data_IF_897919334413
#
_entry.id   IF_897919334413
#
_cell.length_a   1.000
_cell.length_b   1.000
_cell.length_c   1.000
_cell.angle_alpha   90.00
_cell.angle_beta   90.00
_cell.angle_gamma   90.00
#
_symmetry.space_group_name_H-M   'P 1'
#
loop_
_entity.id
_entity.type
_entity.pdbx_description
1 polymer ?
#
# COMPACT_ATOMS: atom_id res chain seq x y z
N UNK A 1 40.33 14.09 17.15
CA UNK A 1 39.74 13.87 18.55
C UNK A 1 38.99 11.94 17.65
N UNK A 2 39.75 11.54 19.13
CA UNK A 2 39.75 10.51 19.32
C UNK A 2 37.99 9.28 19.09
N UNK A 3 37.71 8.20 18.17
CA UNK A 3 36.91 7.42 17.99
C UNK A 3 36.81 6.37 19.29
N UNK A 4 36.02 6.77 20.14
CA UNK A 4 35.64 5.78 21.23
C UNK A 4 34.87 4.56 21.13
N UNK A 5 35.35 3.35 20.76
CA UNK A 5 34.77 2.05 20.42
C UNK A 5 34.46 1.98 21.58
N UNK A 6 33.11 2.35 21.89
CA UNK A 6 32.07 1.50 23.24
C UNK A 6 32.67 -0.06 22.52
N UNK A 7 33.40 -1.26 23.55
CA UNK A 7 33.08 -2.28 23.64
C UNK A 7 31.63 -3.11 24.28
N UNK A 8 31.57 -3.35 23.09
CA UNK A 8 29.92 -4.70 23.04
C UNK A 8 30.52 -6.12 23.96
N UNK A 9 29.77 -5.67 24.89
CA UNK A 9 30.12 -7.41 25.73
C UNK A 9 30.32 -8.77 24.45
N UNK A 10 31.26 -9.49 24.85
CA UNK A 10 30.98 -11.00 24.77
C UNK A 10 29.44 -11.37 24.53
N UNK A 11 29.29 -11.32 23.51
CA UNK A 11 28.18 -12.41 23.06
C UNK A 11 28.12 -13.46 23.71
N UNK A 12 27.68 -14.11 24.97
CA UNK A 12 27.57 -15.19 25.51
C UNK A 12 27.22 -16.43 24.80
N UNK A 13 27.18 -17.62 24.52
CA UNK A 13 26.77 -18.44 24.10
C UNK A 13 25.27 -18.84 24.23
N UNK A 14 24.07 -17.59 23.99
CA UNK A 14 23.04 -17.95 23.81
C UNK A 14 22.73 -18.57 22.49
N UNK A 15 21.76 -19.55 22.27
CA UNK A 15 21.53 -20.85 21.53
C UNK A 15 20.87 -19.97 20.59
N UNK A 16 21.47 -19.53 19.30
CA UNK A 16 20.79 -19.27 18.06
C UNK A 16 19.79 -19.53 17.93
N UNK A 17 18.08 -18.68 18.07
CA UNK A 17 17.41 -19.71 18.01
C UNK A 17 16.78 -19.33 15.90
N UNK A 18 16.13 -20.11 15.53
CA UNK A 18 16.39 -19.72 14.20
C UNK A 18 14.40 -19.76 13.93
N UNK A 19 13.75 -19.91 14.70
CA UNK A 19 12.14 -19.34 14.07
C UNK A 19 11.57 -19.03 15.66
N UNK A 20 10.73 -17.61 15.55
CA UNK A 20 10.03 -17.67 16.80
C UNK A 20 8.86 -17.67 16.34
N UNK A 21 7.64 -18.45 17.10
CA UNK A 21 6.34 -18.08 16.73
C UNK A 21 5.31 -17.38 17.56
N UNK A 22 4.77 -16.11 16.98
CA UNK A 22 4.28 -14.79 17.47
C UNK A 22 3.15 -15.00 17.29
N UNK A 23 2.24 -15.12 18.67
CA UNK A 23 0.92 -14.82 18.82
C UNK A 23 0.63 -13.37 19.60
N UNK A 24 -0.35 -12.62 18.97
CA UNK A 24 -0.76 -11.21 19.63
C UNK A 24 -1.98 -11.48 20.67
N UNK A 25 -2.04 -11.15 21.87
CA UNK A 25 -2.42 -11.98 22.72
C UNK A 25 -3.39 -10.37 23.82
N UNK A 26 -4.78 -10.50 23.71
CA UNK A 26 -5.44 -9.83 24.47
C UNK A 26 -7.03 -10.39 25.16
N UNK A 27 -6.78 -11.16 26.25
CA UNK A 27 -7.41 -11.60 27.35
C UNK A 27 -7.55 -13.05 26.82
N UNK A 28 -7.29 -13.68 26.26
CA UNK A 28 -6.84 -15.64 25.56
C UNK A 28 -6.24 -16.43 27.00
N UNK A 29 -6.80 -16.28 27.74
CA UNK A 29 -6.00 -17.44 28.99
C UNK A 29 -6.66 -18.98 28.23
N UNK A 30 -8.17 -19.21 27.89
CA UNK A 30 -9.16 -19.91 27.84
C UNK A 30 -7.90 -20.58 26.73
N UNK A 31 -8.17 -19.98 25.73
CA UNK A 31 -7.21 -20.42 24.37
C UNK A 31 -5.43 -20.87 24.75
N UNK A 32 -4.87 -19.90 25.31
CA UNK A 32 -3.48 -20.22 25.13
C UNK A 32 -3.01 -21.46 25.76
N UNK A 33 -3.39 -22.28 26.50
CA UNK A 33 -2.54 -23.49 26.37
C UNK A 33 -3.14 -24.85 25.67
N UNK A 34 -4.19 -24.52 24.37
CA UNK A 34 -4.55 -25.39 23.46
C UNK A 34 -3.27 -24.57 22.21
N UNK A 35 -3.43 -23.43 22.00
CA UNK A 35 -2.71 -22.85 20.91
C UNK A 35 -1.07 -22.66 21.25
N UNK A 36 -0.22 -22.82 22.81
CA UNK A 36 0.44 -23.02 23.04
C UNK A 36 1.11 -24.33 22.72
N UNK A 37 0.19 -25.15 22.97
CA UNK A 37 0.74 -26.96 22.79
C UNK A 37 0.94 -27.24 21.15
N UNK A 38 0.33 -26.73 20.89
CA UNK A 38 -0.05 -26.63 19.11
C UNK A 38 1.51 -25.89 18.68
N UNK A 39 1.59 -24.63 18.75
CA UNK A 39 3.23 -24.06 18.47
C UNK A 39 4.03 -25.07 18.99
N UNK A 40 3.94 -25.47 19.84
CA UNK A 40 5.16 -26.72 20.74
C UNK A 40 5.29 -27.68 19.41
N UNK A 41 4.11 -27.79 19.21
CA UNK A 41 4.31 -29.47 17.99
C UNK A 41 4.43 -28.91 16.76
N UNK A 42 4.31 -27.74 16.10
CA UNK A 42 4.89 -27.14 15.23
C UNK A 42 6.66 -27.08 15.03
N UNK A 43 7.18 -26.65 16.54
CA UNK A 43 8.22 -26.18 16.57
C UNK A 43 9.57 -27.89 16.46
N UNK A 44 8.74 -28.53 17.11
CA UNK A 44 9.06 -29.63 16.91
C UNK A 44 9.05 -30.41 15.61
N UNK A 45 8.45 -29.96 15.10
CA UNK A 45 8.04 -30.35 13.57
C UNK A 45 8.97 -29.62 12.41
N UNK A 46 9.44 -28.65 12.89
CA UNK A 46 9.99 -27.72 12.04
C UNK A 46 11.51 -28.38 12.66
N UNK A 47 12.16 -28.63 13.38
CA UNK A 47 13.16 -29.00 13.98
C UNK A 47 13.40 -30.34 13.45
N UNK A 48 12.29 -31.03 13.50
CA UNK A 48 12.99 -32.70 12.98
C UNK A 48 12.92 -32.62 11.36
N UNK A 49 12.27 -31.46 10.64
CA UNK A 49 12.51 -31.56 9.27
C UNK A 49 13.28 -30.48 8.65
N UNK A 50 13.91 -29.58 9.26
CA UNK A 50 15.28 -28.66 9.11
C UNK A 50 16.20 -28.43 9.92
N UNK A 51 15.82 -28.98 11.12
CA UNK A 51 17.77 -28.90 11.77
C UNK A 51 17.41 -27.15 13.18
N UNK A 52 16.05 -26.78 12.52
CA UNK A 52 16.07 -24.97 13.20
C UNK A 52 14.89 -25.28 14.73
N UNK A 53 16.10 -24.53 15.91
CA UNK A 53 15.15 -24.21 17.13
C UNK A 53 14.39 -23.04 16.54
N UNK A 54 13.25 -23.43 18.05
CA UNK A 54 12.45 -22.15 18.06
C UNK A 54 12.42 -21.35 19.72
N UNK A 55 11.72 -20.32 19.85
CA UNK A 55 10.52 -19.84 20.91
C UNK A 55 9.31 -19.64 20.61
N UNK A 56 8.31 -19.74 21.98
CA UNK A 56 6.98 -18.89 21.63
C UNK A 56 6.84 -17.91 21.93
N UNK A 57 6.69 -16.76 21.49
CA UNK A 57 6.27 -15.32 22.02
C UNK A 57 4.75 -14.93 21.84
N UNK A 58 4.42 -14.95 22.62
CA UNK A 58 3.13 -13.70 23.43
C UNK A 58 3.48 -12.70 23.82
N UNK A 59 2.63 -11.77 22.47
CA UNK A 59 2.83 -10.84 22.27
C UNK A 59 1.48 -9.48 23.15
N UNK A 60 1.76 -9.42 24.70
CA UNK A 60 0.57 -9.06 25.26
C UNK A 60 -0.04 -7.70 25.14
N UNK A 61 -1.07 -7.26 24.90
CA UNK A 61 -1.22 -6.13 24.86
C UNK A 61 -2.14 -5.49 25.52
N UNK A 62 -1.71 -6.27 27.02
CA UNK A 62 -2.63 -5.24 28.36
C UNK A 62 -3.26 -6.30 28.66
N UNK A 63 -3.61 -7.44 28.84
CA UNK A 63 -4.15 -8.46 29.18
C UNK A 63 -4.83 -8.69 30.88
N UNK A 64 -6.14 -8.88 31.13
CA UNK A 64 -6.32 -8.66 32.60
C UNK A 64 -6.84 -10.08 33.46
N UNK A 65 -6.74 -10.80 32.52
CA UNK A 65 -7.49 -12.19 32.54
C UNK A 65 -6.67 -13.40 33.01
N UNK A 66 -5.13 -13.15 33.26
CA UNK A 66 -3.96 -13.90 34.01
C UNK A 66 -3.35 -14.81 32.74
N UNK A 67 -3.64 -14.40 31.25
CA UNK A 67 -3.09 -14.36 30.49
C UNK A 67 -1.43 -14.61 30.50
N UNK A 68 -0.95 -13.83 31.03
CA UNK A 68 0.40 -13.51 31.01
C UNK A 68 1.38 -14.44 31.96
N UNK A 69 0.36 -14.62 33.17
CA UNK A 69 1.16 -15.90 34.21
C UNK A 69 1.02 -17.20 33.37
N UNK A 70 -0.32 -17.30 33.03
CA UNK A 70 -0.47 -18.30 32.61
C UNK A 70 0.37 -18.46 31.22
N UNK A 71 1.04 -17.98 30.04
CA UNK A 71 1.69 -17.87 29.09
C UNK A 71 3.33 -18.55 29.52
N UNK A 72 3.87 -17.90 30.33
CA UNK A 72 5.00 -17.99 31.04
C UNK A 72 5.08 -19.11 31.95
N UNK A 73 4.31 -19.82 32.54
CA UNK A 73 3.76 -21.28 33.42
C UNK A 73 3.93 -22.77 32.15
N UNK A 74 3.06 -22.09 31.06
CA UNK A 74 3.33 -22.73 29.83
C UNK A 74 4.66 -22.55 28.82
N UNK A 75 5.81 -22.10 29.50
CA UNK A 75 6.94 -21.82 28.76
C UNK A 75 7.05 -21.00 27.56
N UNK A 76 5.85 -19.98 27.42
CA UNK A 76 6.41 -19.32 26.39
C UNK A 76 7.00 -17.63 26.90
N UNK A 77 8.13 -16.82 26.07
CA UNK A 77 8.46 -15.91 26.80
C UNK A 77 6.93 -14.81 26.29
N UNK A 78 6.47 -13.84 27.11
CA UNK A 78 6.00 -13.05 27.24
C UNK A 78 6.34 -11.67 26.86
N UNK A 79 5.82 -10.54 25.84
CA UNK A 79 6.38 -9.41 25.46
C UNK A 79 4.91 -8.60 25.40
N UNK A 80 5.68 -7.53 26.78
CA UNK A 80 4.11 -6.36 26.89
C UNK A 80 4.41 -5.35 25.82
N UNK A 81 3.20 -5.48 25.13
CA UNK A 81 3.04 -4.21 24.17
C UNK A 81 2.32 -3.28 24.51
N UNK A 82 3.15 -2.11 25.10
CA UNK A 82 1.75 -0.84 25.20
C UNK A 82 1.05 -0.39 24.00
N UNK A 83 1.23 0.11 22.91
CA UNK A 83 0.95 0.36 21.85
C UNK A 83 -0.22 -0.34 21.76
N UNK A 84 -1.35 0.43 21.43
CA UNK A 84 -2.97 -0.65 21.60
C UNK A 84 -3.56 -1.19 19.98
N UNK A 85 -3.71 -2.39 19.97
CA UNK A 85 -4.04 -2.93 18.92
C UNK A 85 -3.93 -4.20 18.16
N UNK A 86 -4.23 -5.30 17.35
CA UNK A 86 -4.18 -6.07 17.09
C UNK A 86 -2.90 -6.05 16.10
N UNK A 87 -2.59 -4.97 15.11
CA UNK A 87 -1.00 -5.41 14.45
C UNK A 87 -0.39 -4.62 15.24
N UNK A 88 -0.25 -3.61 16.28
CA UNK A 88 0.52 -3.16 17.10
C UNK A 88 1.32 -4.33 17.76
N UNK A 89 0.59 -5.46 18.61
CA UNK A 89 0.73 -6.37 19.17
C UNK A 89 1.89 -7.46 18.56
N UNK A 90 1.35 -7.74 17.32
CA UNK A 90 2.26 -8.31 16.46
C UNK A 90 3.38 -7.46 16.06
N UNK A 91 3.35 -6.18 15.64
CA UNK A 91 4.82 -5.22 15.62
C UNK A 91 5.33 -5.88 16.43
N UNK A 92 5.15 -5.53 17.62
CA UNK A 92 5.97 -5.30 19.21
C UNK A 92 6.57 -6.79 19.35
N UNK A 93 5.91 -7.79 19.29
CA UNK A 93 6.18 -9.45 19.30
C UNK A 93 7.34 -9.96 18.14
N UNK A 94 7.12 -9.44 17.18
CA UNK A 94 7.78 -9.72 16.03
C UNK A 94 9.13 -8.77 16.05
N UNK A 95 9.09 -7.67 16.72
CA UNK A 95 10.25 -7.04 16.85
C UNK A 95 11.42 -7.65 18.09
N UNK A 96 10.53 -7.99 19.24
CA UNK A 96 11.33 -8.36 20.41
C UNK A 96 12.16 -10.07 19.63
N UNK A 97 11.15 -10.65 18.33
CA UNK A 97 11.61 -12.37 18.30
C UNK A 97 13.00 -12.57 18.05
N UNK A 98 13.46 -13.08 18.61
CA UNK A 98 15.26 -13.67 18.24
C UNK A 98 15.55 -14.54 17.53
N UNK A 99 14.18 -15.07 16.92
CA UNK A 99 14.60 -16.00 15.75
C UNK A 99 14.85 -15.36 14.18
N UNK A 100 15.37 -15.86 13.47
CA UNK A 100 15.74 -15.68 12.01
C UNK A 100 14.62 -15.48 10.73
N UNK A 101 13.02 -16.30 11.25
CA UNK A 101 12.40 -16.58 10.65
C UNK A 101 11.06 -16.75 11.81
N UNK A 102 10.07 -15.81 11.33
CA UNK A 102 9.09 -15.01 12.52
C UNK A 102 7.53 -16.41 11.75
N UNK A 103 6.71 -17.00 12.29
CA UNK A 103 5.35 -17.79 11.90
C UNK A 103 5.00 -16.87 12.97
N UNK A 104 3.32 -16.04 12.45
CA UNK A 104 3.14 -15.31 13.06
C UNK A 104 1.24 -15.78 12.77
N UNK A 105 1.01 -15.84 13.96
CA UNK A 105 -1.16 -16.63 13.57
C UNK A 105 -1.88 -16.33 15.02
N UNK A 106 -3.13 -16.74 15.08
CA UNK A 106 -3.97 -16.08 16.45
C UNK A 106 -3.60 -16.75 17.25
N UNK A 107 -3.84 -16.28 18.56
CA UNK A 107 -4.07 -17.18 19.71
C UNK A 107 -5.50 -17.66 20.05
N UNK A 108 -6.38 -17.29 19.45
CA UNK A 108 -7.64 -18.13 19.88
C UNK A 108 -8.03 -19.50 19.01
N UNK A 109 -7.06 -20.10 18.93
CA UNK A 109 -7.22 -21.65 18.31
C UNK A 109 -7.67 -21.72 17.01
N UNK A 110 -8.21 -20.88 15.91
CA UNK A 110 -8.34 -20.49 14.30
C UNK A 110 -7.50 -21.14 13.66
N UNK A 111 -6.53 -21.28 13.89
CA UNK A 111 -4.97 -21.41 13.21
C UNK A 111 -4.57 -23.07 13.82
N UNK A 112 -4.11 -23.83 12.95
CA UNK A 112 -3.26 -24.58 13.07
C UNK A 112 -1.88 -24.36 12.92
N UNK A 113 -0.88 -24.07 14.10
CA UNK A 113 0.62 -23.51 13.35
C UNK A 113 1.41 -24.75 12.69
N UNK A 114 0.66 -26.04 13.06
CA UNK A 114 1.90 -27.16 12.44
C UNK A 114 1.67 -27.12 10.60
N UNK A 115 0.39 -26.22 10.04
CA UNK A 115 0.91 -26.02 8.77
C UNK A 115 1.31 -24.60 8.34
N UNK A 116 2.43 -24.31 9.22
CA UNK A 116 3.11 -22.94 9.76
C UNK A 116 4.80 -23.47 9.30
N UNK A 117 5.00 -25.15 9.33
CA UNK A 117 6.75 -26.04 9.06
C UNK A 117 6.36 -26.24 6.91
N UNK A 118 5.46 -26.15 6.62
CA UNK A 118 5.29 -25.77 5.10
C UNK A 118 6.11 -24.10 4.92
N UNK A 119 5.45 -23.24 5.84
CA UNK A 119 5.79 -21.79 5.31
C UNK A 119 7.51 -21.87 6.06
N UNK A 120 7.67 -22.15 6.76
CA UNK A 120 9.41 -22.47 6.90
C UNK A 120 10.12 -22.73 6.18
N UNK A 121 9.63 -23.55 5.66
CA UNK A 121 10.68 -24.45 4.42
C UNK A 121 10.40 -23.21 3.41
N UNK A 122 9.46 -22.65 2.80
CA UNK A 122 9.59 -21.50 1.86
C UNK A 122 10.11 -20.65 2.26
N UNK A 123 10.74 -19.99 3.38
CA UNK A 123 11.47 -19.03 3.68
C UNK A 123 13.03 -19.62 3.77
N UNK A 124 13.24 -21.00 3.99
CA UNK A 124 14.48 -21.34 4.05
C UNK A 124 14.86 -21.63 2.77
N UNK A 125 13.87 -21.22 1.68
CA UNK A 125 14.33 -21.68 0.00
C UNK A 125 14.38 -20.40 -0.66
N UNK A 126 14.31 -19.39 0.64
CA UNK A 126 14.67 -17.68 0.13
C UNK A 126 13.99 -17.07 -0.35
N UNK A 127 12.33 -17.70 0.14
CA UNK A 127 11.39 -16.66 0.09
C UNK A 127 11.18 -15.55 1.62
N UNK A 128 10.65 -14.83 1.15
CA UNK A 128 10.73 -12.77 1.92
C UNK A 128 9.41 -13.25 3.30
N UNK A 129 8.21 -13.46 2.12
CA UNK A 129 7.20 -13.62 3.12
C UNK A 129 6.66 -15.19 2.37
N UNK A 130 5.83 -15.63 3.63
CA UNK A 130 4.97 -16.80 3.20
C UNK A 130 3.51 -16.68 3.79
N UNK A 131 2.54 -17.02 3.19
CA UNK A 131 0.93 -16.42 3.52
C UNK A 131 0.19 -18.25 3.25
N UNK A 132 -0.08 -17.83 4.51
CA UNK A 132 -1.58 -18.95 4.29
C UNK A 132 -2.43 -18.53 3.31
N UNK A 133 -3.07 -19.94 2.56
CA UNK A 133 -4.18 -19.69 2.05
C UNK A 133 -5.14 -20.44 2.85
N UNK A 134 -6.33 -20.02 3.13
CA UNK A 134 -7.84 -20.76 3.61
C UNK A 134 -8.54 -21.53 2.87
N UNK A 135 -8.65 -20.49 1.13
CA UNK A 135 -8.87 -21.09 0.24
C UNK A 135 -8.71 -22.72 0.12
N UNK A 136 -6.99 -23.24 0.08
CA UNK A 136 -6.66 -24.11 -0.37
C UNK A 136 -6.42 -25.39 0.49
N UNK A 137 -6.17 -24.87 1.61
CA UNK A 137 -6.28 -25.42 2.99
C UNK A 137 -7.45 -25.93 4.06
N UNK A 138 -8.47 -25.28 3.53
CA UNK A 138 -9.65 -25.47 4.28
C UNK A 138 -10.63 -24.78 5.27
N UNK A 139 -11.73 -24.00 5.54
CA UNK A 139 -12.28 -23.64 6.44
C UNK A 139 -13.40 -24.37 6.69
N UNK A 140 -13.10 -24.93 8.39
CA UNK A 140 -14.44 -25.24 8.37
C UNK A 140 -15.57 -25.11 8.85
N UNK A 141 -16.76 -25.66 8.56
CA UNK A 141 -18.31 -25.17 9.08
C UNK A 141 -18.71 -23.94 10.17
N UNK A 142 -19.00 -22.71 9.91
CA UNK A 142 -18.88 -21.65 10.62
C UNK A 142 -17.49 -21.49 11.35
N UNK A 143 -16.45 -21.29 10.83
CA UNK A 143 -15.54 -20.71 10.90
C UNK A 143 -15.34 -19.40 10.74
N UNK A 144 -15.60 -19.18 9.11
CA UNK A 144 -15.95 -17.80 8.55
C UNK A 144 -17.43 -17.34 8.33
N UNK A 145 -17.54 -16.44 8.40
CA UNK A 145 -19.25 -15.99 7.76
C UNK A 145 -19.34 -15.86 6.64
N UNK A 146 -20.81 -16.20 6.33
CA UNK A 146 -20.68 -16.51 4.16
C UNK A 146 -20.54 -15.40 3.57
N UNK A 147 -20.34 -14.23 4.25
CA UNK A 147 -20.32 -12.53 3.64
C UNK A 147 -18.74 -12.53 3.16
N UNK A 148 -18.15 -13.22 4.41
CA UNK A 148 -16.53 -13.02 4.38
C UNK A 148 -15.75 -13.87 3.36
N UNK A 149 -15.83 -14.98 3.39
CA UNK A 149 -16.48 -16.17 2.59
C UNK A 149 -15.80 -15.85 1.16
N UNK A 150 -17.31 -15.51 0.69
CA UNK A 150 -17.96 -15.81 -0.67
C UNK A 150 -17.98 -14.40 -1.14
N UNK A 151 -17.33 -12.74 0.05
CA UNK A 151 -17.90 -11.88 -0.77
C UNK A 151 -16.38 -10.55 -0.57
N UNK A 152 -16.42 -10.90 0.89
CA UNK A 152 -15.32 -9.83 1.36
C UNK A 152 -13.83 -9.73 1.30
N UNK A 153 -13.71 -11.33 1.36
CA UNK A 153 -12.06 -11.46 1.62
C UNK A 153 -11.75 -11.90 -0.02
N UNK A 154 -12.63 -11.86 -0.65
CA UNK A 154 -12.26 -12.35 -2.14
C UNK A 154 -12.08 -10.81 -3.16
N UNK A 155 -13.08 -10.11 -2.70
CA UNK A 155 -13.44 -8.36 -3.19
C UNK A 155 -12.17 -7.94 -2.39
N UNK A 156 -11.78 -7.61 -1.44
CA UNK A 156 -10.50 -7.23 -0.90
C UNK A 156 -9.13 -7.63 -1.50
N UNK A 157 -9.22 -9.35 -1.80
CA UNK A 157 -7.83 -9.83 -1.97
C UNK A 157 -8.08 -9.71 -3.42
N UNK A 158 -9.07 -9.55 -4.21
CA UNK A 158 -8.86 -9.04 -5.81
C UNK A 158 -8.68 -7.27 -6.50
N UNK A 159 -8.89 -6.72 -5.28
CA UNK A 159 -8.61 -5.10 -5.26
C UNK A 159 -7.22 -4.81 -5.06
N UNK A 160 -6.98 -5.47 -4.03
CA UNK A 160 -4.87 -6.20 -3.61
C UNK A 160 -4.32 -6.27 -4.88
N UNK A 161 -4.64 -7.45 -5.46
CA UNK A 161 -4.17 -7.99 -7.28
C UNK A 161 -3.77 -7.02 -8.10
N UNK A 162 -5.11 -6.25 -8.22
CA UNK A 162 -5.20 -5.28 -9.23
C UNK A 162 -4.56 -4.43 -8.74
N UNK A 163 -4.57 -3.61 -7.63
CA UNK A 163 -3.48 -2.26 -7.43
C UNK A 163 -2.02 -2.92 -7.38
N UNK A 164 -1.75 -3.91 -6.96
CA UNK A 164 -0.21 -4.10 -6.65
C UNK A 164 -0.01 -5.17 -7.41
N UNK A 165 -0.59 -5.87 -8.19
CA UNK A 165 0.14 -7.31 -8.52
C UNK A 165 0.68 -8.16 -7.90
N UNK A 166 0.17 -8.44 -6.53
CA UNK A 166 0.75 -9.30 -5.24
C UNK A 166 0.56 -10.94 -5.97
N UNK A 167 -0.44 -11.56 -6.21
CA UNK A 167 -0.79 -12.72 -7.03
C UNK A 167 -0.99 -13.35 -5.72
N UNK A 168 -1.67 -12.92 -4.72
CA UNK A 168 -2.16 -13.77 -3.26
C UNK A 168 -3.51 -14.26 -3.49
N UNK A 169 -3.87 -15.36 -3.32
CA UNK A 169 -5.07 -15.66 -2.69
C UNK A 169 -5.71 -15.34 -1.31
N UNK A 170 -5.26 -15.22 -0.60
CA UNK A 170 -5.74 -15.55 0.85
C UNK A 170 -4.89 -13.71 1.45
N UNK A 171 -5.35 -12.40 1.28
CA UNK A 171 -4.28 -11.28 1.66
C UNK A 171 -4.47 -11.08 3.35
N UNK A 172 -5.59 -12.10 3.46
CA UNK A 172 -6.27 -11.83 5.21
C UNK A 172 -5.87 -12.97 5.69
N UNK A 173 -5.39 -13.85 5.60
CA UNK A 173 -5.25 -14.99 6.45
C UNK A 173 -3.71 -14.45 7.56
N UNK A 174 -4.73 -14.77 8.83
CA UNK A 174 -3.74 -15.12 10.33
C UNK A 174 -2.69 -15.44 10.14
N UNK A 175 -2.53 -17.00 9.81
CA UNK A 175 -0.98 -17.51 9.34
C UNK A 175 -0.33 -17.39 8.49
N UNK A 176 1.18 -16.50 9.11
CA UNK A 176 1.88 -16.29 7.84
C UNK A 176 3.36 -16.25 8.21
N UNK A 177 4.42 -16.21 7.36
CA UNK A 177 5.70 -16.72 7.75
C UNK A 177 6.44 -15.80 7.41
N UNK A 178 7.31 -15.21 7.63
CA UNK A 178 8.06 -14.48 7.06
C UNK A 178 9.72 -14.24 7.75
N UNK A 179 11.00 -13.64 6.94
CA UNK A 179 12.32 -13.34 7.56
C UNK A 179 11.64 -12.54 8.45
N UNK A 180 13.01 -12.32 9.48
CA UNK A 180 13.20 -10.82 10.64
C UNK A 180 13.46 -9.90 9.65
N UNK A 181 14.16 -10.18 9.24
CA UNK A 181 15.16 -9.16 8.02
C UNK A 181 13.95 -8.29 7.29
N UNK A 182 13.40 -9.48 6.40
CA UNK A 182 11.91 -8.59 5.73
C UNK A 182 11.09 -7.64 6.10
N UNK A 183 10.98 -8.48 7.56
CA UNK A 183 9.95 -7.90 8.52
C UNK A 183 10.52 -6.27 8.89
N UNK A 184 11.84 -6.28 9.11
CA UNK A 184 11.88 -5.34 9.78
C UNK A 184 12.66 -4.14 8.71
N UNK A 185 12.34 -4.40 7.39
CA UNK A 185 12.60 -3.82 6.11
C UNK A 185 11.54 -3.09 5.41
N UNK A 186 9.99 -4.21 5.89
CA UNK A 186 8.65 -3.39 5.79
C UNK A 186 8.34 -2.10 6.59
N UNK A 187 8.85 -2.15 7.46
CA UNK A 187 8.65 -0.67 8.11
C UNK A 187 7.08 -0.72 8.06
N UNK A 188 6.71 -1.61 9.18
CA UNK A 188 4.81 -1.81 9.57
C UNK A 188 5.11 -0.83 10.85
N UNK A 189 3.87 -0.32 10.37
CA UNK A 189 3.18 1.01 11.09
C UNK A 189 1.71 0.77 11.80
N UNK A 190 0.80 -0.54 11.10
CA UNK A 190 -0.91 -0.45 10.76
C UNK A 190 -0.93 -0.72 12.55
N UNK A 191 -1.21 -0.31 13.02
CA UNK A 191 -1.91 -1.05 14.48
C UNK A 191 -3.11 -2.04 14.54
N UNK A 192 -4.03 -1.76 13.72
CA UNK A 192 -5.34 -2.71 13.40
C UNK A 192 -5.13 -3.46 13.16
N UNK A 193 -5.90 -4.07 12.19
CA UNK A 193 -6.54 -4.97 11.13
C UNK A 193 -6.10 -4.98 9.91
N UNK A 194 -5.82 -3.73 9.53
CA UNK A 194 -4.86 -3.27 8.27
C UNK A 194 -3.29 -3.65 8.21
N UNK A 195 -2.74 -4.09 9.35
CA UNK A 195 -1.59 -4.75 9.34
C UNK A 195 -1.54 -6.11 8.96
N UNK A 196 -2.47 -6.68 7.98
CA UNK A 196 -2.45 -7.46 7.62
C UNK A 196 -2.49 -7.20 6.05
N UNK A 197 -3.10 -6.59 6.01
CA UNK A 197 -3.20 -5.84 4.27
C UNK A 197 -1.82 -4.81 3.91
N UNK A 198 -1.40 -4.28 4.60
CA UNK A 198 -0.05 -3.33 4.56
C UNK A 198 1.32 -4.35 4.91
N UNK A 199 1.07 -5.19 5.67
CA UNK A 199 2.46 -6.53 5.18
C UNK A 199 2.84 -6.87 4.16
N UNK A 200 1.02 -6.93 2.87
CA UNK A 200 1.41 -7.61 1.68
C UNK A 200 1.36 -6.91 0.61
N UNK A 201 0.90 -5.68 0.83
CA UNK A 201 0.98 -4.18 0.37
C UNK A 201 2.58 -3.64 -0.32
N UNK A 202 3.39 -3.51 1.14
CA UNK A 202 4.16 -3.14 1.43
C UNK A 202 5.64 -3.98 0.92
N UNK A 203 5.50 -5.64 0.75
CA UNK A 203 6.15 -6.63 0.39
C UNK A 203 6.35 -6.80 -1.03
N UNK A 204 4.59 -6.49 -1.66
CA UNK A 204 4.75 -6.52 -3.09
C UNK A 204 5.17 -5.33 -3.73
N UNK A 205 5.33 -3.73 -3.21
CA UNK A 205 5.62 -2.94 -3.83
C UNK A 205 7.51 -2.84 -3.56
N UNK A 206 7.95 -3.92 -2.69
CA UNK A 206 9.17 -3.58 -2.73
C UNK A 206 10.07 -5.34 -3.54
N UNK A 207 8.69 -5.76 -4.32
CA UNK A 207 8.76 -6.81 -4.79
C UNK A 207 9.80 -7.97 -4.32
N UNK A 208 9.64 -8.40 -3.00
CA UNK A 208 9.81 -9.07 -2.25
C UNK A 208 9.34 -10.75 -2.71
N UNK A 209 9.64 -11.70 -2.49
CA UNK A 209 9.17 -13.13 -2.64
C UNK A 209 8.35 -13.28 -2.31
N UNK A 210 7.11 -13.60 -2.59
CA UNK A 210 5.97 -14.28 -1.46
C UNK A 210 5.64 -15.50 -2.11
N UNK A 211 5.87 -16.57 -1.39
CA UNK A 211 4.94 -17.67 -1.56
C UNK A 211 3.71 -18.06 -0.76
N UNK A 212 2.99 -18.91 -1.37
CA UNK A 212 1.65 -19.33 -0.25
C UNK A 212 1.78 -20.63 -0.37
N UNK A 213 0.83 -21.38 0.93
CA UNK A 213 0.85 -22.51 1.11
C UNK A 213 -0.73 -22.75 2.12
N UNK A 214 -1.13 -23.72 1.35
CA UNK A 214 -2.56 -24.18 1.95
C UNK A 214 -2.43 -24.06 3.36
N UNK A 215 -3.44 -23.55 4.29
CA UNK A 215 -3.47 -22.99 5.71
C UNK A 215 -5.24 -23.56 6.12
N UNK A 216 -5.44 -24.18 7.66
CA UNK A 216 -6.90 -24.71 7.74
C UNK A 216 -7.18 -23.55 8.99
N UNK A 217 -8.66 -23.47 8.91
CA UNK A 217 -9.00 -22.47 9.48
C UNK A 217 -10.07 -23.24 10.40
N UNK A 218 -9.78 -23.44 11.32
CA UNK A 218 -11.19 -23.93 12.72
C UNK A 218 -11.74 -22.48 13.49
N UNK A 219 -12.97 -23.20 14.05
CA UNK A 219 -13.67 -22.39 14.88
C UNK A 219 -13.00 -21.62 15.77
N UNK A 220 -13.14 -20.43 16.04
CA UNK A 220 -12.01 -20.33 17.70
C UNK A 220 -12.60 -20.89 18.97
N UNK A 221 -11.53 -20.99 19.55
CA UNK A 221 -12.10 -21.43 21.15
C UNK A 221 -13.03 -20.71 21.94
N UNK A 222 -13.41 -19.63 21.54
CA UNK A 222 -13.60 -18.47 22.48
C UNK A 222 -14.72 -18.18 22.93
N UNK A 223 -15.32 -18.45 24.17
CA UNK A 223 -16.93 -18.30 24.37
C UNK A 223 -17.40 -17.04 23.88
N UNK A 224 -16.40 -15.77 23.56
CA UNK A 224 -16.97 -14.52 23.47
C UNK A 224 -17.10 -14.04 22.25
N UNK A 225 -17.93 -13.61 21.59
CA UNK A 225 -17.57 -12.48 20.38
C UNK A 225 -16.63 -12.16 19.64
N UNK A 226 -15.73 -12.24 18.75
CA UNK A 226 -14.66 -12.10 18.01
C UNK A 226 -14.75 -10.81 17.74
N UNK A 227 -13.97 -10.01 18.28
CA UNK A 227 -13.27 -8.26 18.16
C UNK A 227 -13.46 -7.43 16.64
N UNK A 228 -13.52 -8.57 16.19
CA UNK A 228 -13.62 -8.19 14.12
C UNK A 228 -14.85 -7.48 13.81
N UNK A 229 -14.82 -6.30 13.51
CA UNK A 229 -16.61 -5.15 13.54
C UNK A 229 -16.16 -5.57 11.84
N UNK A 230 -16.97 -6.38 10.78
CA UNK A 230 -16.77 -6.62 9.26
C UNK A 230 -16.66 -5.03 8.60
N UNK A 231 -17.54 -4.48 9.10
CA UNK A 231 -17.71 -3.31 8.14
C UNK A 231 -16.74 -2.28 8.27
N UNK A 232 -16.64 -1.82 10.11
CA UNK A 232 -15.53 -0.47 10.14
C UNK A 232 -13.68 -1.62 9.51
N UNK A 233 -14.04 -3.00 9.50
CA UNK A 233 -12.50 -3.21 9.87
C UNK A 233 -12.40 -3.30 7.93
N UNK A 234 -13.15 -3.84 7.09
CA UNK A 234 -13.27 -3.93 5.66
C UNK A 234 -13.10 -2.55 4.96
N UNK A 235 -13.61 -1.19 5.69
CA UNK A 235 -13.40 -0.07 5.40
C UNK A 235 -11.85 0.45 5.54
N UNK A 236 -11.33 0.08 6.97
CA UNK A 236 -10.04 0.33 6.69
C UNK A 236 -9.40 -0.50 5.93
N UNK A 237 -9.29 -1.31 5.79
CA UNK A 237 -7.83 -2.30 4.85
C UNK A 237 -8.71 -1.82 3.22
N UNK A 238 -9.86 -1.26 2.85
CA UNK A 238 -9.99 -0.78 1.53
C UNK A 238 -9.81 0.69 1.88
N UNK A 239 -9.71 1.79 2.52
CA UNK A 239 -8.60 2.74 2.93
C UNK A 239 -7.38 2.47 2.36
N UNK A 240 -6.86 1.77 3.69
CA UNK A 240 -5.47 1.68 3.34
C UNK A 240 -4.89 1.30 1.67
N UNK A 241 -5.73 0.36 0.99
CA UNK A 241 -5.57 0.29 -0.34
C UNK A 241 -5.74 1.19 -1.29
N UNK A 242 -6.15 2.28 -0.99
CA UNK A 242 -6.54 3.12 -1.67
C UNK A 242 -5.35 4.51 -1.42
N UNK A 243 -4.99 4.53 -0.42
CA UNK A 243 -4.27 5.40 0.20
C UNK A 243 -2.51 5.09 -0.38
N UNK A 244 -2.24 3.53 -0.64
CA UNK A 244 -1.15 3.36 -1.21
C UNK A 244 -1.06 2.92 -2.35
N UNK A 245 -2.07 3.57 -2.86
CA UNK A 245 -2.54 3.20 -4.67
C UNK A 245 -2.67 4.59 -5.49
N UNK A 246 -1.46 5.24 -5.08
CA UNK A 246 -2.25 6.65 -6.11
C UNK A 246 -2.61 6.51 -7.55
N UNK A 247 -2.10 5.47 -7.99
CA UNK A 247 -2.70 5.23 -9.61
C UNK A 247 -3.42 5.10 -9.62
N UNK A 248 -4.31 4.12 -8.86
CA UNK A 248 -5.43 3.95 -8.75
C UNK A 248 -6.33 5.09 -8.29
N UNK A 249 -6.30 6.11 -7.41
CA UNK A 249 -6.68 7.25 -6.81
C UNK A 249 -6.96 8.26 -7.37
N UNK A 250 -5.54 8.39 -8.52
CA UNK A 250 -5.31 9.92 -9.24
C UNK A 250 -5.47 9.84 -10.53
N UNK A 251 -4.56 8.79 -11.08
CA UNK A 251 -3.89 8.37 -12.56
C UNK A 251 -4.97 8.14 -13.21
N UNK A 252 -5.76 6.70 -12.98
CA UNK A 252 -7.00 6.31 -13.33
C UNK A 252 -7.64 7.62 -13.71
N UNK A 253 -8.66 7.89 -12.58
CA UNK A 253 -9.26 8.88 -13.06
C UNK A 253 -8.88 10.09 -13.91
N UNK A 254 -7.43 10.60 -13.52
CA UNK A 254 -7.30 11.46 -14.10
C UNK A 254 -6.95 11.36 -15.74
N UNK A 255 -6.71 10.33 -16.31
CA UNK A 255 -6.57 9.52 -17.55
C UNK A 255 -8.07 10.12 -18.34
N UNK A 256 -9.05 9.22 -17.37
CA UNK A 256 -10.50 9.33 -17.91
C UNK A 256 -10.76 10.15 -18.14
N UNK A 257 -10.52 11.45 -17.12
CA UNK A 257 -10.97 12.40 -16.88
C UNK A 257 -10.31 13.89 -18.07
N UNK A 258 -9.49 13.69 -18.60
CA UNK A 258 -8.59 13.93 -19.76
C UNK A 258 -8.85 13.32 -21.23
N UNK A 259 -8.92 12.11 -21.18
CA UNK A 259 -9.36 11.48 -22.40
C UNK A 259 -10.86 12.20 -23.20
N UNK A 260 -11.69 12.11 -22.06
CA UNK A 260 -13.09 12.57 -21.91
C UNK A 260 -13.00 14.41 -22.33
N UNK A 261 -11.83 15.11 -21.80
CA UNK A 261 -11.82 16.35 -22.17
C UNK A 261 -11.47 16.60 -24.01
N UNK A 262 -10.50 15.69 -23.86
CA UNK A 262 -9.68 15.60 -25.40
C UNK A 262 -11.46 15.66 -26.78
N UNK A 263 -11.87 14.61 -26.33
CA UNK A 263 -12.83 14.55 -27.09
C UNK A 263 -13.81 15.36 -26.94
N UNK A 264 -14.54 15.60 -26.22
CA UNK A 264 -15.67 17.39 -26.08
C UNK A 264 -14.51 18.36 -26.71
N UNK A 265 -13.66 18.61 -26.27
CA UNK A 265 -13.17 19.95 -26.61
C UNK A 265 -12.50 19.81 -28.52
N UNK A 266 -12.18 18.46 -28.64
CA UNK A 266 -12.14 18.15 -30.03
C UNK A 266 -13.03 18.51 -30.71
N UNK A 267 -14.03 17.80 -30.59
CA UNK A 267 -15.41 17.83 -31.37
C UNK A 267 -15.82 19.64 -31.09
N UNK A 268 -15.82 20.23 -30.03
CA UNK A 268 -16.08 21.86 -29.95
C UNK A 268 -15.10 22.75 -30.96
N UNK A 269 -14.05 22.04 -30.77
CA UNK A 269 -12.76 22.86 -32.07
C UNK A 269 -13.36 22.43 -32.98
N UNK A 270 -13.64 21.46 -33.88
CA UNK A 270 -14.08 21.52 -34.94
C UNK A 270 -15.23 22.02 -35.40
N UNK A 271 -16.15 22.21 -34.60
CA UNK A 271 -17.41 22.48 -34.61
C UNK A 271 -16.96 24.35 -34.98
N UNK A 272 -16.34 24.78 -34.23
CA UNK A 272 -16.10 26.42 -34.09
C UNK A 272 -15.05 26.68 -34.97
N UNK A 273 -14.20 25.65 -35.55
CA UNK A 273 -13.44 26.18 -37.14
C UNK A 273 -14.15 25.91 -38.20
N UNK A 274 -15.58 25.68 -37.87
CA UNK A 274 -16.17 25.03 -39.31
C UNK A 274 -15.81 23.75 -40.14
N UNK A 275 -14.97 23.06 -39.40
CA UNK A 275 -14.89 21.92 -40.05
C UNK A 275 -15.65 20.47 -39.46
N UNK A 276 -16.56 20.87 -38.79
CA UNK A 276 -17.60 19.83 -38.79
C UNK A 276 -18.69 20.21 -39.02
N UNK A 277 -19.16 19.41 -40.69
CA UNK A 277 -20.12 19.49 -41.28
C UNK A 277 -21.58 19.55 -40.49
N UNK A 278 -22.70 20.12 -39.96
CA UNK A 278 -23.80 19.69 -39.45
C UNK A 278 -23.76 20.11 -38.03
N UNK A 279 -25.04 19.91 -37.15
CA UNK A 279 -24.84 20.11 -36.14
C UNK A 279 -24.37 19.68 -34.94
N UNK A 280 -23.89 20.45 -33.97
CA UNK A 280 -22.49 19.52 -33.30
C UNK A 280 -23.03 18.91 -32.01
N UNK A 281 -22.73 17.85 -31.94
CA UNK A 281 -23.36 16.92 -30.72
C UNK A 281 -22.73 17.81 -29.35
N UNK A 282 -21.68 18.78 -29.19
CA UNK A 282 -21.32 19.56 -28.19
C UNK A 282 -21.65 20.72 -28.31
N UNK A 283 -22.69 21.32 -27.53
CA UNK A 283 -22.79 22.70 -27.03
C UNK A 283 -22.39 23.15 -25.91
N UNK A 284 -22.36 24.66 -25.75
CA UNK A 284 -21.77 25.76 -24.99
C UNK A 284 -21.67 24.56 -23.64
N UNK A 285 -22.33 24.16 -23.09
CA UNK A 285 -22.41 23.57 -21.33
C UNK A 285 -21.19 22.38 -21.52
N UNK A 286 -21.37 21.40 -22.65
CA UNK A 286 -20.34 20.50 -22.73
C UNK A 286 -18.74 20.85 -23.11
N UNK A 287 -18.95 21.99 -23.89
CA UNK A 287 -17.35 22.98 -24.08
C UNK A 287 -17.24 23.12 -22.78
N UNK A 288 -17.61 23.39 -21.40
CA UNK A 288 -17.28 24.32 -20.44
C UNK A 288 -17.41 22.74 -19.73
N UNK A 289 -17.58 21.84 -19.63
CA UNK A 289 -17.54 20.55 -19.01
C UNK A 289 -16.02 20.06 -19.70
N UNK A 290 -15.68 19.86 -20.82
CA UNK A 290 -14.59 19.75 -21.00
C UNK A 290 -13.11 19.84 -21.02
N UNK A 291 -13.66 21.49 -20.32
CA UNK A 291 -12.42 22.66 -19.77
C UNK A 291 -12.01 21.98 -18.29
N UNK A 292 -13.38 21.82 -17.90
CA UNK A 292 -13.43 21.48 -16.18
C UNK A 292 -12.63 20.12 -16.38
N UNK A 293 -13.08 19.28 -17.03
CA UNK A 293 -12.32 17.78 -16.93
C UNK A 293 -11.15 18.01 -17.14
N UNK A 294 -10.60 18.59 -18.40
CA UNK A 294 -9.07 19.02 -18.56
C UNK A 294 -8.00 19.63 -17.57
N UNK A 295 -9.09 20.58 -16.98
CA UNK A 295 -7.77 20.87 -15.90
C UNK A 295 -8.11 20.17 -14.68
N UNK A 296 -9.05 19.37 -14.31
CA UNK A 296 -9.31 18.82 -13.28
C UNK A 296 -8.69 17.49 -13.34
N UNK A 297 -8.61 17.21 -14.45
CA UNK A 297 -7.68 16.12 -15.06
C UNK A 297 -6.00 15.84 -15.27
N UNK A 298 -5.50 17.53 -15.16
CA UNK A 298 -4.22 17.76 -15.31
C UNK A 298 -3.77 17.93 -13.79
N UNK A 299 -4.81 17.86 -12.46
CA UNK A 299 -4.28 18.60 -11.39
C UNK A 299 -4.20 16.85 -10.73
N UNK A 300 -4.88 15.72 -10.97
CA UNK A 300 -4.95 14.55 -10.55
C UNK A 300 -3.39 13.89 -10.96
N UNK A 301 -3.32 13.96 -12.36
CA UNK A 301 -1.98 14.23 -12.52
C UNK A 301 -1.19 14.27 -11.67
N UNK A 302 -1.01 15.79 -11.47
CA UNK A 302 0.36 16.28 -10.36
C UNK A 302 -0.14 15.72 -8.73
N UNK A 303 -1.38 14.99 -8.52
CA UNK A 303 -1.41 14.41 -7.16
C UNK A 303 -1.16 12.91 -7.05
N UNK A 304 -1.52 12.27 -8.72
CA UNK A 304 -0.38 11.11 -8.77
C UNK A 304 0.65 11.30 -8.64
N UNK A 305 1.71 11.94 -9.51
CA UNK A 305 3.10 12.07 -9.24
C UNK A 305 3.24 12.25 -7.97
N UNK A 306 3.25 13.51 -6.92
CA UNK A 306 3.57 14.07 -5.88
C UNK A 306 3.33 12.81 -4.78
N UNK A 307 1.99 12.09 -4.71
CA UNK A 307 2.19 11.08 -3.92
C UNK A 307 2.99 10.05 -4.02
N UNK A 308 3.38 9.47 -5.75
CA UNK A 308 3.91 8.24 -5.85
C UNK A 308 5.37 8.44 -5.22
N UNK A 309 6.18 10.18 -5.84
CA UNK A 309 7.17 10.42 -5.54
C UNK A 309 7.47 10.38 -4.37
N UNK A 310 6.52 10.51 -2.86
CA UNK A 310 6.62 10.61 -1.83
C UNK A 310 6.69 9.26 -1.27
N UNK A 311 5.76 8.35 -1.84
CA UNK A 311 6.20 6.75 -1.55
C UNK A 311 7.48 6.43 -1.92
N UNK A 312 8.51 6.86 -2.94
CA UNK A 312 9.13 6.70 -3.20
C UNK A 312 10.43 6.96 -2.01
N UNK A 313 9.98 8.27 -1.63
CA UNK A 313 11.36 8.89 -1.02
C UNK A 313 11.05 8.47 0.80
N UNK A 314 10.20 7.58 1.08
CA UNK A 314 9.86 7.10 2.06
C UNK A 314 10.06 5.42 2.06
N UNK A 315 11.02 5.25 1.09
CA UNK A 315 11.29 3.90 0.63
C UNK A 315 10.71 2.57 1.17
N UNK A 316 8.81 2.61 0.59
CA UNK A 316 8.34 1.76 0.41
C UNK A 316 8.09 1.46 -0.97
N UNK A 317 8.35 1.93 -1.80
CA UNK A 317 8.29 1.92 -3.17
C UNK A 317 9.09 2.41 -4.14
N UNK A 318 9.32 1.46 -5.49
CA UNK A 318 10.53 1.85 -6.18
C UNK A 318 9.69 2.86 -7.47
N UNK A 319 11.08 3.76 -7.81
CA UNK A 319 10.46 3.97 -9.30
C UNK A 319 10.00 3.12 -10.48
N UNK A 320 8.86 3.33 -10.84
CA UNK A 320 7.94 2.98 -12.40
C UNK A 320 9.19 3.83 -13.40
N UNK A 321 9.79 2.25 -14.19
CA UNK A 321 10.90 2.42 -15.44
C UNK A 321 9.94 3.62 -16.22
N UNK A 322 8.96 3.58 -16.46
CA UNK A 322 7.69 4.88 -17.12
C UNK A 322 8.34 6.54 -16.45
N UNK A 323 8.20 6.54 -15.02
CA UNK A 323 8.18 7.99 -14.49
C UNK A 323 9.60 7.74 -14.35
N UNK A 324 10.60 6.80 -14.13
CA UNK A 324 12.17 7.51 -14.12
C UNK A 324 12.41 8.21 -15.29
N UNK A 325 12.01 7.55 -16.59
CA UNK A 325 12.38 8.00 -17.76
C UNK A 325 12.02 9.71 -17.92
N UNK A 326 10.53 9.67 -17.66
CA UNK A 326 9.47 11.28 -17.37
C UNK A 326 10.73 12.31 -16.44
N UNK A 327 11.15 11.54 -15.18
CA UNK A 327 11.72 12.39 -14.35
C UNK A 327 13.43 13.12 -14.47
N UNK A 328 13.63 12.39 -15.35
CA UNK A 328 14.90 12.60 -15.58
C UNK A 328 14.81 13.86 -16.56
N UNK A 329 13.94 14.07 -17.45
CA UNK A 329 13.57 15.53 -18.60
C UNK A 329 13.08 16.13 -17.38
N UNK A 330 12.09 16.17 -16.83
CA UNK A 330 11.20 17.02 -16.06
C UNK A 330 12.10 17.82 -14.93
N UNK A 331 12.36 18.60 -15.20
CA UNK A 331 12.84 19.72 -14.47
C UNK A 331 12.52 20.70 -13.58
N UNK A 332 12.30 21.46 -12.61
CA UNK A 332 11.82 22.57 -12.39
C UNK A 332 11.91 23.79 -12.96
N UNK A 333 12.96 23.88 -13.79
CA UNK A 333 12.96 25.48 -14.55
C UNK A 333 12.17 25.24 -16.06
N UNK A 334 12.30 23.48 -16.49
CA UNK A 334 11.08 23.21 -17.32
C UNK A 334 9.45 23.40 -16.82
N UNK A 335 9.07 23.14 -16.15
CA UNK A 335 8.04 23.34 -14.95
C UNK A 335 7.44 24.55 -15.58
N UNK A 336 8.47 25.51 -14.73
CA UNK A 336 8.27 26.99 -14.75
C UNK A 336 8.03 27.53 -16.01
N UNK A 337 9.22 27.47 -16.65
CA UNK A 337 9.03 27.77 -18.55
C UNK A 337 7.68 27.19 -19.10
N UNK A 338 7.31 26.17 -18.73
CA UNK A 338 6.54 25.75 -19.48
C UNK A 338 5.35 25.83 -19.40
N UNK A 339 4.70 26.01 -17.67
CA UNK A 339 3.61 26.95 -16.90
C UNK A 339 3.56 28.57 -17.20
N UNK A 340 5.11 29.06 -17.28
CA UNK A 340 4.26 30.60 -17.63
C UNK A 340 4.50 30.96 -19.12
N UNK A 341 4.51 30.03 -20.34
CA UNK A 341 4.27 29.98 -21.19
C UNK A 341 2.61 29.43 -21.77
N UNK A 342 2.22 28.73 -21.36
CA UNK A 342 1.08 28.35 -20.70
C UNK A 342 -0.10 29.57 -20.29
N UNK A 343 0.77 30.08 -18.83
CA UNK A 343 0.12 31.65 -18.78
C UNK A 343 -0.21 33.04 -19.50
N UNK A 344 0.85 32.86 -19.94
CA UNK A 344 1.33 33.86 -21.45
C UNK A 344 0.01 33.77 -22.51
N UNK A 345 0.25 32.60 -22.82
CA UNK A 345 -0.75 32.07 -24.05
C UNK A 345 -2.64 32.59 -23.18
N UNK A 346 -2.68 32.20 -22.16
CA UNK A 346 -3.93 32.31 -21.36
C UNK A 346 -4.07 33.88 -21.77
N UNK A 347 -3.29 34.34 -21.25
CA UNK A 347 -3.30 35.77 -20.76
C UNK A 347 -3.79 37.18 -22.45
N UNK A 348 -2.65 36.58 -23.41
CA UNK A 348 -2.56 36.75 -24.90
C UNK A 348 -3.85 36.22 -25.47
N UNK A 349 -4.77 34.95 -25.40
CA UNK A 349 -5.86 34.63 -25.83
C UNK A 349 -7.23 35.56 -25.03
N UNK A 350 -7.29 35.57 -23.58
CA UNK A 350 -8.13 36.35 -23.24
C UNK A 350 -8.00 38.11 -23.58
N UNK A 351 -6.56 38.52 -23.39
CA UNK A 351 -6.82 39.63 -24.46
C UNK A 351 -7.36 39.74 -26.03
N UNK A 352 -6.95 38.69 -26.86
CA UNK A 352 -7.50 38.82 -28.24
C UNK A 352 -8.96 38.51 -28.08
N UNK A 353 -9.40 38.09 -26.92
CA UNK A 353 -11.00 37.68 -27.25
C UNK A 353 -11.89 39.12 -26.64
N UNK A 354 -10.81 39.60 -25.48
CA UNK A 354 -11.56 40.72 -25.54
C UNK A 354 -11.41 41.86 -26.39
N UNK A 355 -10.23 42.23 -27.14
CA UNK A 355 -10.63 43.03 -28.25
C UNK A 355 -11.44 42.75 -29.23
N UNK A 356 -11.53 41.11 -29.54
CA UNK A 356 -12.59 40.65 -30.74
C UNK A 356 -14.23 41.31 -30.69
N UNK A 357 -14.24 41.14 -29.45
CA UNK A 357 -15.27 41.34 -28.49
C UNK A 357 -16.00 43.25 -28.24
N UNK A 358 -14.72 43.81 -28.25
CA UNK A 358 -15.33 45.33 -28.21
C UNK A 358 -15.09 45.55 -30.02
N UNK A 359 -14.59 44.39 -30.56
CA UNK A 359 -15.12 45.39 -32.22
C UNK A 359 -16.10 44.47 -32.44
N UNK A 360 -16.43 44.02 -32.33
CA UNK A 360 -18.09 43.88 -32.47
C UNK A 360 -19.38 44.12 -31.85
N UNK A 361 -18.61 45.30 -30.85
CA UNK A 361 -19.98 46.22 -30.22
C UNK A 361 -20.16 45.49 -29.21
N UNK A 362 -19.67 44.46 -28.24
CA UNK A 362 -20.15 43.51 -26.60
C UNK A 362 -21.49 42.80 -27.36
N UNK A 363 -21.10 42.26 -28.82
CA UNK A 363 -22.82 41.09 -28.82
C UNK A 363 -21.96 39.67 -28.31
N UNK A 364 -22.73 39.19 -27.91
CA UNK A 364 -22.92 37.63 -27.75
C UNK A 364 -21.95 36.89 -29.13
N UNK A 365 -20.96 35.96 -27.43
CA UNK A 365 -19.63 35.33 -28.15
C UNK A 365 -21.13 33.86 -29.12
N UNK A 366 -20.27 33.77 -30.67
CA UNK A 366 -20.73 32.73 -30.97
C UNK A 366 -20.49 31.16 -30.77
N UNK A 367 -19.36 31.32 -30.25
CA UNK A 367 -18.64 29.95 -29.27
C UNK A 367 -18.05 30.27 -28.03
N UNK A 368 -18.23 29.79 -27.33
CA UNK A 368 -17.57 29.59 -25.83
C UNK A 368 -15.95 28.82 -25.86
N UNK A 369 -15.67 28.17 -26.77
CA UNK A 369 -15.13 27.28 -27.24
C UNK A 369 -13.24 28.18 -27.24
N UNK A 370 -13.20 29.58 -27.94
CA UNK A 370 -11.63 29.89 -27.12
C UNK A 370 -12.09 30.66 -26.07
N UNK A 371 -12.96 30.92 -24.82
CA UNK A 371 -12.36 31.04 -23.46
C UNK A 371 -12.81 30.08 -23.11
N UNK A 372 -13.01 29.28 -23.33
CA UNK A 372 -12.93 27.78 -22.30
C UNK A 372 -11.04 27.22 -22.36
N UNK A 373 -11.20 27.66 -23.55
CA UNK A 373 -9.60 26.94 -24.02
C UNK A 373 -8.66 27.95 -23.39
N UNK A 374 -8.83 29.52 -23.32
CA UNK A 374 -7.93 30.04 -22.57
C UNK A 374 -7.85 30.37 -21.29
N UNK A 375 -8.89 29.78 -20.84
CA UNK A 375 -9.04 29.66 -19.38
C UNK A 375 -8.33 28.74 -18.84
N UNK A 376 -8.68 27.52 -19.37
CA UNK A 376 -7.78 25.65 -19.25
C UNK A 376 -6.48 26.13 -19.34
N UNK A 377 -5.53 26.73 -20.49
CA UNK A 377 -4.60 26.89 -20.12
C UNK A 377 -4.04 27.66 -19.40
N UNK A 378 -4.56 28.84 -18.53
CA UNK A 378 -4.26 29.73 -17.92
C UNK A 378 -3.92 28.42 -16.22
N UNK A 379 -5.38 27.98 -15.96
CA UNK A 379 -5.24 27.24 -15.08
C UNK A 379 -4.00 26.09 -15.27
N UNK A 380 -4.20 25.52 -16.14
CA UNK A 380 -2.64 24.35 -16.17
C UNK A 380 -1.78 24.80 -16.19
N UNK A 381 -1.34 25.49 -16.63
CA UNK A 381 -0.11 26.89 -16.55
C UNK A 381 0.24 26.88 -14.98
N UNK A 382 -0.68 27.50 -14.41
CA UNK A 382 -0.70 27.80 -13.03
C UNK A 382 -0.26 26.38 -12.07
N UNK A 383 -1.05 25.32 -12.04
CA UNK A 383 -1.02 24.51 -11.26
C UNK A 383 0.28 23.87 -11.84
N UNK A 384 0.67 24.07 -13.33
CA UNK A 384 2.18 23.20 -13.83
C UNK A 384 3.52 23.98 -12.91
N UNK A 385 3.52 25.02 -12.62
CA UNK A 385 4.03 25.83 -11.67
C UNK A 385 4.25 25.64 -10.36
N UNK A 386 2.87 25.26 -9.60
CA UNK A 386 2.87 25.09 -8.15
C UNK A 386 3.10 23.53 -8.22
N UNK A 387 3.11 22.86 -8.92
CA UNK A 387 3.18 20.87 -9.04
C UNK A 387 4.71 21.15 -9.03
N UNK A 388 5.30 21.66 -10.18
CA UNK A 388 6.52 21.67 -9.77
C UNK A 388 7.09 22.21 -8.64
N UNK A 389 6.82 23.42 -7.96
CA UNK A 389 7.62 23.60 -6.88
C UNK A 389 7.62 21.99 -5.76
N UNK A 390 6.06 21.91 -5.82
CA UNK A 390 5.44 20.71 -4.68
C UNK A 390 6.59 19.16 -5.33
N UNK A 391 6.88 19.01 -5.88
CA UNK A 391 7.76 17.81 -6.62
C UNK A 391 8.64 18.27 -6.34
N UNK A 392 9.38 19.26 -6.15
CA UNK A 392 10.83 19.69 -6.21
C UNK A 392 11.23 19.52 -4.50
N UNK A 393 10.37 19.87 -4.31
CA UNK A 393 10.23 20.14 -2.47
C UNK A 393 10.16 18.29 -1.95
N UNK A 394 9.32 17.33 -2.74
CA UNK A 394 9.10 16.34 -2.67
C UNK A 394 10.44 14.84 -2.58
N UNK A 395 11.22 16.02 -3.82
CA UNK A 395 12.22 15.58 -4.54
C UNK A 395 13.65 16.40 -3.73
N UNK A 396 13.51 16.47 -2.53
CA UNK A 396 14.60 17.23 -1.42
C UNK A 396 15.65 18.42 -2.04
N UNK A 397 14.66 19.62 -2.62
CA UNK A 397 15.18 20.56 -3.29
C UNK A 397 16.17 20.06 -4.76
N UNK A 398 16.09 19.02 -4.73
CA UNK A 398 16.40 18.35 -6.20
C UNK A 398 15.77 19.43 -7.52
N UNK A 399 17.01 19.86 -8.13
CA UNK A 399 15.96 20.21 -9.09
C UNK A 399 15.55 19.73 -10.75
N UNK A 400 16.03 17.55 -10.26
CA UNK A 400 15.00 16.81 -10.92
C UNK A 400 14.02 16.48 -9.67
N UNK A 401 12.82 16.71 -10.37
CA UNK A 401 11.79 16.09 -10.08
C UNK A 401 11.89 14.71 -9.68
N UNK A 402 12.08 14.05 -9.90
CA UNK A 402 11.90 12.64 -9.83
C UNK A 402 13.07 12.17 -8.60
N UNK A 403 12.50 12.11 -7.38
CA UNK A 403 13.74 11.49 -6.62
C UNK A 403 14.41 10.20 -6.60
N UNK A 404 15.65 10.35 -6.21
CA UNK A 404 16.48 8.88 -6.36
C UNK A 404 15.70 7.78 -5.92
N UNK A 405 15.71 6.22 -6.45
CA UNK A 405 15.42 4.88 -6.58
C UNK A 405 15.80 4.49 -5.52
N UNK A 406 15.39 4.62 -4.47
CA UNK A 406 16.13 3.71 -3.10
C UNK A 406 16.63 2.37 -3.64
N UNK A 407 15.99 1.76 -4.66
CA UNK A 407 16.56 0.15 -4.64
C UNK A 407 17.60 -0.40 -6.11
N UNK A 408 17.86 1.36 -6.36
CA UNK A 408 18.81 1.45 -7.47
C UNK A 408 20.34 0.56 -7.07
N UNK A 409 20.57 0.71 -5.79
CA UNK A 409 21.77 0.31 -5.57
C UNK A 409 22.02 -1.13 -4.72
N UNK A 410 20.84 -1.78 -4.48
CA UNK A 410 20.26 -3.35 -4.91
C UNK A 410 20.24 -3.83 -5.85
N UNK A 411 21.72 -4.10 -6.29
CA UNK A 411 21.86 -5.05 -7.75
C UNK A 411 20.78 -6.14 -7.65
N UNK A 412 19.61 -6.12 -8.10
CA UNK A 412 19.08 -7.16 -8.45
C UNK A 412 18.49 -6.93 -10.05
N UNK A 413 19.67 -7.45 -10.69
CA UNK A 413 19.25 -7.58 -11.95
C UNK A 413 17.99 -7.33 -12.20
N UNK A 414 17.53 -6.46 -13.38
CA UNK A 414 16.76 -6.45 -14.47
C UNK A 414 16.12 -8.19 -14.81
N UNK A 415 15.58 -9.68 -14.61
CA UNK A 415 14.63 -10.08 -15.35
C UNK A 415 14.15 -9.69 -16.17
N UNK A 416 13.64 -10.22 -17.25
CA UNK A 416 12.78 -9.73 -18.25
C UNK A 416 11.50 -9.79 -17.88
#
# INVERSE_FOLDING_TARGET
MKHMFLDQPARSDAMLLDVTIVMPCLNEAQCLPHCIANARDALARIEAAYGLTGEIVIADNGSTDGSQALAETLGARVVAVAAKGYGAALIGGCQAAFGHYILMGDADGSYDFTDGVAMIGQLADGADLCMGSRFRGGIEPGAMPWKNRHVGNPLLTGILNLFFRADIEDAHCGLRAISKAAFLNLGLAGSGMEFASEMVIKAALKRMRIDQVPATLSRDLRDRPPHLRPWRDGWRHLRYLLMLSPTWVFGVPALVAIFGALIILGIAGLSATGLWHGPSPVGASWTIVGGFLLTTGHFAVLMSLATHFHGVRKGYRGLRPSVRRFGEILTLEGALLMGGALMIASFSGFAAIAFNWSARGFTAFPSVFPLTLAASCGAIGLQTVMGGFLLAIIADHSNRLAPPDPFSDFGLGHAP
#
